data_IF_726922763255
#
_entry.id   IF_726922763255
#
_cell.length_a   1.000
_cell.length_b   1.000
_cell.length_c   1.000
_cell.angle_alpha   90.00
_cell.angle_beta   90.00
_cell.angle_gamma   90.00
#
_symmetry.space_group_name_H-M   'P 1'
#
loop_
_entity.id
_entity.type
_entity.pdbx_description
1 polymer ?
#
# COMPACT_ATOMS: atom_id res chain seq x y z
N UNK A 1 -1.84 24.41 71.16
CA UNK A 1 -2.34 22.96 71.91
C UNK A 1 -3.49 22.09 71.41
N UNK A 2 -3.02 21.16 71.24
CA UNK A 2 -4.52 20.10 71.19
C UNK A 2 -4.02 18.84 70.41
N UNK A 3 -3.74 17.96 70.76
CA UNK A 3 -3.26 16.29 70.67
C UNK A 3 -4.30 16.23 69.76
N UNK A 4 -3.77 14.96 68.41
CA UNK A 4 -3.97 13.73 68.14
C UNK A 4 -4.47 13.01 69.41
N UNK A 5 -5.77 12.21 69.41
CA UNK A 5 -5.56 11.00 70.40
C UNK A 5 -5.05 10.00 69.52
N UNK A 6 -4.69 8.89 70.05
CA UNK A 6 -3.96 7.40 69.72
C UNK A 6 -4.70 6.45 69.13
N UNK A 7 -3.94 5.66 68.23
CA UNK A 7 -4.40 4.38 68.20
C UNK A 7 -5.68 3.57 68.00
N UNK A 8 -6.02 2.53 66.74
CA UNK A 8 -5.65 1.51 67.05
C UNK A 8 -5.14 0.96 65.69
N UNK A 9 -4.16 -0.26 66.06
CA UNK A 9 -3.63 -1.43 64.98
C UNK A 9 -4.90 -1.94 64.83
N UNK A 10 -5.11 -2.19 63.35
CA UNK A 10 -6.11 -3.32 62.38
C UNK A 10 -5.17 -3.84 60.89
N UNK A 11 -4.61 -5.07 61.14
CA UNK A 11 -4.13 -5.03 60.03
C UNK A 11 -5.53 -6.06 59.65
N UNK A 12 -6.36 -5.32 58.24
CA UNK A 12 -6.97 -5.71 57.04
C UNK A 12 -6.41 -5.57 55.63
N UNK A 13 -5.71 -6.66 55.39
CA UNK A 13 -5.79 -7.54 54.13
C UNK A 13 -6.64 -7.46 53.34
N UNK A 14 -6.68 -6.59 52.68
CA UNK A 14 -7.88 -6.71 51.11
C UNK A 14 -6.92 -7.31 50.07
N UNK A 15 -7.94 -8.34 49.53
CA UNK A 15 -7.24 -9.19 48.41
C UNK A 15 -7.46 -8.50 47.38
N UNK A 16 -6.85 -7.75 46.13
CA UNK A 16 -7.19 -7.27 45.06
C UNK A 16 -6.86 -6.01 44.91
N UNK A 17 -5.64 -5.22 44.87
CA UNK A 17 -5.06 -4.51 43.89
C UNK A 17 -3.79 -5.49 43.10
N UNK A 18 -4.01 -5.98 42.23
CA UNK A 18 -3.21 -6.24 40.89
C UNK A 18 -3.07 -4.74 40.13
N UNK A 19 -1.69 -4.54 40.20
CA UNK A 19 -1.19 -3.53 39.35
C UNK A 19 -2.51 -3.91 37.84
N UNK A 20 -2.59 -3.26 37.29
CA UNK A 20 -2.68 -3.41 35.59
C UNK A 20 -0.94 -2.90 35.62
N UNK A 21 -0.28 -3.66 35.37
CA UNK A 21 0.69 -3.74 34.37
C UNK A 21 0.11 -3.48 33.07
N UNK A 22 0.12 -2.59 32.09
CA UNK A 22 -0.72 -2.56 31.13
C UNK A 22 0.11 -3.74 30.27
N UNK A 23 -0.44 -4.72 29.89
CA UNK A 23 -0.69 -5.70 28.85
C UNK A 23 -0.42 -5.25 27.58
N UNK A 24 0.81 -4.15 27.73
CA UNK A 24 0.66 -3.34 25.86
C UNK A 24 1.38 -4.62 24.89
N UNK A 25 1.44 -6.07 25.01
CA UNK A 25 1.38 -6.72 24.29
C UNK A 25 0.02 -7.59 24.02
N UNK A 26 -1.01 -6.91 23.70
CA UNK A 26 -2.27 -7.13 22.47
C UNK A 26 -1.96 -7.25 21.86
N UNK A 27 -1.03 -8.32 21.29
CA UNK A 27 -1.28 -8.86 19.94
C UNK A 27 -1.73 -8.27 18.80
N UNK A 28 -0.61 -7.30 18.13
CA UNK A 28 -0.57 -6.54 16.90
C UNK A 28 -0.02 -8.03 15.73
N UNK A 29 0.29 -9.17 16.14
CA UNK A 29 0.30 -10.17 15.55
C UNK A 29 0.08 -10.97 15.04
N UNK A 30 -1.55 -10.28 14.84
CA UNK A 30 -2.92 -11.58 14.36
C UNK A 30 -3.78 -11.28 12.94
N UNK A 31 -3.28 -9.87 12.38
CA UNK A 31 -3.48 -9.43 11.32
C UNK A 31 -2.42 -9.68 10.33
N UNK A 32 -2.76 -10.86 9.67
CA UNK A 32 -1.97 -10.91 8.77
C UNK A 32 -1.36 -9.77 8.05
N UNK A 33 -0.36 -8.50 8.16
CA UNK A 33 0.19 -7.73 7.38
C UNK A 33 1.17 -8.30 6.88
N UNK A 34 0.96 -9.62 6.13
CA UNK A 34 2.31 -10.50 5.55
C UNK A 34 2.53 -10.28 4.11
N UNK A 35 1.36 -9.35 3.51
CA UNK A 35 1.20 -9.61 2.05
C UNK A 35 2.10 -8.49 1.83
N UNK A 36 3.61 -9.41 1.11
CA UNK A 36 4.40 -8.43 0.46
C UNK A 36 4.05 -7.89 -0.79
N UNK A 37 3.95 -5.94 -0.98
CA UNK A 37 4.00 -5.40 -1.32
C UNK A 37 5.46 -4.74 -2.46
N UNK A 38 5.48 -4.10 -2.84
CA UNK A 38 6.30 -3.68 -4.08
C UNK A 38 5.78 -1.83 -4.59
N UNK A 39 6.56 -1.09 -4.45
CA UNK A 39 5.93 0.23 -4.54
C UNK A 39 6.91 1.41 -5.25
N UNK A 40 6.92 1.10 -7.04
CA UNK A 40 8.11 1.75 -7.24
C UNK A 40 7.43 3.36 -8.12
N UNK A 41 8.73 3.36 -8.54
CA UNK A 41 8.21 4.73 -9.37
C UNK A 41 8.85 4.68 -10.63
N UNK A 42 8.51 4.57 -11.70
CA UNK A 42 9.50 4.32 -13.32
C UNK A 42 8.75 5.78 -13.86
N UNK A 43 9.98 5.78 -14.82
CA UNK A 43 10.37 7.17 -15.74
C UNK A 43 8.97 7.05 -16.61
N UNK A 44 8.71 5.67 -17.32
CA UNK A 44 7.78 6.04 -18.35
C UNK A 44 7.19 5.10 -19.19
N UNK A 45 5.64 5.09 -19.54
CA UNK A 45 4.76 3.57 -20.08
C UNK A 45 5.89 2.66 -20.10
N UNK A 46 6.74 2.36 -20.97
CA UNK A 46 7.85 1.26 -21.33
C UNK A 46 8.11 0.33 -20.21
N UNK A 47 8.42 1.05 -19.60
CA UNK A 47 9.25 0.19 -18.16
C UNK A 47 7.69 -0.23 -17.12
N UNK A 48 6.97 0.49 -17.22
CA UNK A 48 5.45 0.06 -16.88
C UNK A 48 5.04 -1.30 -16.94
N UNK A 49 4.91 -1.30 -18.47
CA UNK A 49 4.78 -2.47 -19.57
C UNK A 49 5.87 -3.65 -19.94
N UNK A 50 6.92 -3.41 -19.53
CA UNK A 50 7.85 -4.51 -18.85
C UNK A 50 7.57 -5.23 -17.86
N UNK A 51 6.92 -4.26 -16.47
CA UNK A 51 6.82 -4.67 -15.34
C UNK A 51 5.56 -5.95 -15.08
N UNK A 52 4.33 -5.09 -16.31
CA UNK A 52 3.63 -5.71 -16.90
C UNK A 52 3.75 -7.38 -17.31
N UNK A 53 4.45 -6.95 -18.61
CA UNK A 53 5.08 -8.21 -19.43
C UNK A 53 5.82 -9.22 -17.91
N UNK A 54 7.17 -8.86 -17.46
CA UNK A 54 7.25 -9.98 -16.51
C UNK A 54 6.28 -10.38 -15.42
N UNK A 55 5.40 -10.03 -15.01
CA UNK A 55 4.72 -10.72 -14.22
C UNK A 55 3.80 -11.88 -14.41
N UNK A 56 3.50 -11.22 -15.99
CA UNK A 56 2.74 -12.44 -17.58
C UNK A 56 3.37 -13.21 -17.80
N UNK A 57 5.04 -13.08 -17.59
CA UNK A 57 5.74 -14.53 -17.85
C UNK A 57 6.57 -15.51 -16.73
N UNK A 58 5.27 -15.19 -15.22
CA UNK A 58 5.70 -15.79 -14.46
C UNK A 58 4.52 -16.30 -13.46
N UNK A 59 3.60 -16.77 -14.37
CA UNK A 59 1.92 -16.73 -13.42
C UNK A 59 2.54 -17.88 -12.25
N UNK A 60 3.44 -18.20 -12.13
CA UNK A 60 3.54 -18.59 -10.30
C UNK A 60 3.74 -17.30 -9.12
N UNK A 61 3.97 -16.36 -9.79
CA UNK A 61 4.46 -14.74 -8.69
C UNK A 61 2.39 -15.09 -8.33
N UNK A 62 2.00 -15.02 -7.05
CA UNK A 62 0.55 -14.85 -6.70
C UNK A 62 0.63 -13.70 -6.42
N UNK A 63 0.41 -12.79 -8.04
CA UNK A 63 -0.36 -11.42 -7.51
C UNK A 63 -1.41 -11.54 -7.18
N UNK A 64 -1.67 -10.21 -6.45
CA UNK A 64 -3.45 -10.12 -5.71
C UNK A 64 -3.88 -9.28 -6.88
N UNK A 65 -3.16 -7.91 -6.94
CA UNK A 65 -3.33 -6.94 -8.08
C UNK A 65 -1.69 -5.94 -8.16
N UNK A 66 -2.34 -5.20 -9.33
CA UNK A 66 -1.46 -4.47 -9.91
C UNK A 66 -2.10 -2.82 -9.96
N UNK A 67 -1.93 -1.59 -9.21
CA UNK A 67 -2.36 -0.45 -9.39
C UNK A 67 -0.97 0.34 -10.24
N UNK A 68 -1.73 1.07 -11.32
CA UNK A 68 -0.80 1.91 -11.65
C UNK A 68 -1.50 3.12 -11.85
N UNK A 69 -0.49 4.36 -11.13
CA UNK A 69 -0.77 5.66 -11.33
C UNK A 69 0.30 6.79 -12.92
N UNK A 70 -0.84 7.20 -13.07
CA UNK A 70 0.62 8.37 -13.80
C UNK A 70 0.48 9.32 -13.10
N UNK A 71 1.81 10.29 -12.96
CA UNK A 71 1.94 11.31 -12.53
C UNK A 71 2.64 12.02 -13.60
N UNK A 72 3.19 13.63 -12.99
CA UNK A 72 3.32 14.96 -14.54
C UNK A 72 4.81 14.39 -14.80
N UNK A 73 5.58 13.82 -13.89
CA UNK A 73 7.07 13.51 -14.69
C UNK A 73 7.09 11.88 -14.35
N UNK A 74 5.67 10.64 -14.45
CA UNK A 74 6.29 9.28 -14.05
C UNK A 74 5.33 8.58 -14.02
N UNK A 75 5.81 7.20 -13.48
CA UNK A 75 4.05 6.64 -13.18
C UNK A 75 5.19 5.40 -11.82
N UNK A 76 3.78 5.49 -11.47
CA UNK A 76 3.81 5.18 -10.23
C UNK A 76 2.88 3.53 -10.06
N UNK A 77 3.67 2.19 -9.62
CA UNK A 77 3.45 1.01 -9.65
C UNK A 77 3.48 0.22 -8.33
N UNK A 78 2.40 -0.11 -7.81
CA UNK A 78 1.92 -1.26 -6.52
C UNK A 78 1.79 -2.21 -6.98
N UNK A 79 2.75 -3.18 -6.94
CA UNK A 79 2.15 -4.74 -6.75
C UNK A 79 1.97 -5.74 -5.44
N UNK A 80 0.95 -6.07 -5.25
CA UNK A 80 0.46 -6.80 -4.00
C UNK A 80 0.25 -8.13 -4.23
N UNK A 81 1.15 -8.99 -3.46
CA UNK A 81 1.24 -10.67 -3.94
C UNK A 81 0.15 -11.01 -2.67
N UNK A 82 -0.71 -11.86 -3.07
CA UNK A 82 -1.81 -12.64 -2.22
C UNK A 82 -0.94 -13.31 -1.07
N UNK A 83 0.44 -14.08 -1.70
CA UNK A 83 0.94 -14.85 -0.24
C UNK A 83 2.38 -14.59 -0.44
N UNK A 84 3.26 -14.81 0.43
CA UNK A 84 4.42 -14.69 1.07
C UNK A 84 5.17 -15.55 -0.40
N UNK A 85 6.34 -14.90 -1.11
CA UNK A 85 7.10 -15.78 -2.04
C UNK A 85 8.95 -15.73 -1.21
N UNK A 86 9.28 -17.36 -1.79
CA UNK A 86 10.16 -17.27 -1.21
C UNK A 86 11.46 -16.09 -1.06
N UNK A 87 12.49 -16.06 -0.18
CA UNK A 87 13.45 -15.05 -0.01
C UNK A 87 14.16 -15.08 -1.60
N UNK A 88 14.37 -15.57 -1.70
CA UNK A 88 15.30 -15.34 -3.39
C UNK A 88 14.28 -15.08 -4.18
N UNK A 89 13.10 -15.39 -4.23
CA UNK A 89 12.16 -14.96 -5.53
C UNK A 89 11.40 -13.15 -4.97
N UNK A 90 11.67 -13.01 -3.92
CA UNK A 90 11.56 -11.71 -3.25
C UNK A 90 12.77 -10.83 -4.12
N UNK A 91 14.12 -11.39 -3.52
CA UNK A 91 15.51 -10.84 -4.06
C UNK A 91 15.11 -10.17 -5.42
N UNK A 92 15.37 -11.50 -6.34
CA UNK A 92 15.16 -11.55 -7.94
C UNK A 92 14.30 -10.77 -7.83
N UNK A 93 12.89 -10.36 -7.69
CA UNK A 93 12.00 -9.46 -8.27
C UNK A 93 12.35 -7.85 -7.72
N UNK A 94 12.66 -8.12 -6.49
CA UNK A 94 13.23 -6.40 -6.10
C UNK A 94 14.15 -5.76 -6.62
N UNK A 95 15.21 -7.04 -7.20
CA UNK A 95 16.49 -6.60 -8.23
C UNK A 95 15.80 -6.30 -9.59
N UNK A 96 14.93 -7.14 -9.99
CA UNK A 96 14.28 -6.43 -11.56
C UNK A 96 13.59 -5.69 -11.39
N UNK A 97 13.15 -4.74 -9.84
CA UNK A 97 12.20 -3.27 -10.10
C UNK A 97 12.90 -2.37 -9.80
N UNK A 98 14.36 -2.69 -8.98
CA UNK A 98 15.30 -1.73 -8.65
C UNK A 98 16.07 -1.07 -10.01
N UNK A 99 16.20 -2.62 -11.45
CA UNK A 99 16.94 -2.17 -12.32
C UNK A 99 15.90 -0.95 -13.40
N UNK A 100 14.53 -1.20 -13.06
CA UNK A 100 13.51 -0.34 -14.16
C UNK A 100 13.31 0.83 -13.48
N UNK A 101 13.38 1.00 -12.39
CA UNK A 101 12.69 2.43 -10.99
C UNK A 101 13.39 2.13 -9.60
N UNK A 102 12.99 2.86 -9.19
CA UNK A 102 13.18 3.43 -7.67
C UNK A 102 12.37 2.94 -6.38
N UNK A 103 12.55 2.32 -5.54
CA UNK A 103 11.40 1.98 -4.60
C UNK A 103 10.83 3.72 -4.18
N UNK A 104 9.43 3.98 -3.71
CA UNK A 104 8.50 4.68 -4.07
C UNK A 104 8.04 4.96 -2.65
N UNK A 105 8.65 6.39 -2.02
CA UNK A 105 7.56 6.56 -0.90
C UNK A 105 6.36 7.44 -1.04
N UNK A 106 5.04 7.37 -1.05
CA UNK A 106 3.90 7.93 -1.94
C UNK A 106 4.05 9.13 -0.71
N UNK A 107 3.40 10.26 -1.14
CA UNK A 107 3.31 11.34 -0.18
C UNK A 107 1.27 11.09 0.15
N UNK A 108 0.90 11.36 1.27
CA UNK A 108 -0.39 11.36 1.77
C UNK A 108 -1.43 11.42 0.75
N UNK A 109 -1.35 12.05 0.00
CA UNK A 109 -2.88 12.33 -1.06
C UNK A 109 -2.60 10.17 -1.84
N UNK A 110 -1.60 10.39 -2.71
CA UNK A 110 -1.51 9.05 -3.30
C UNK A 110 -1.49 7.97 -2.36
N UNK A 111 -0.75 7.73 -1.29
CA UNK A 111 -1.53 7.05 -0.14
C UNK A 111 -2.83 6.55 0.47
N UNK A 112 -3.69 7.31 0.42
CA UNK A 112 -4.69 7.60 0.39
C UNK A 112 -5.63 7.01 -0.60
N UNK A 113 -5.56 7.09 -1.71
CA UNK A 113 -5.57 7.52 -2.99
C UNK A 113 -5.29 5.23 -3.55
N UNK A 114 -4.67 4.86 -3.37
CA UNK A 114 -3.88 3.09 -2.86
C UNK A 114 -4.67 2.50 -2.09
N UNK A 115 -4.67 3.07 -0.66
CA UNK A 115 -6.10 2.50 0.74
C UNK A 115 -7.23 2.41 -0.27
N UNK A 116 -7.73 3.65 -0.77
CA UNK A 116 -9.08 3.36 -1.08
C UNK A 116 -9.22 2.39 -2.42
N UNK A 117 -8.63 2.49 -3.16
CA UNK A 117 -8.28 1.40 -4.09
C UNK A 117 -8.66 -0.23 -3.75
N UNK A 118 -7.15 -0.11 -2.98
CA UNK A 118 -7.15 -1.55 -1.96
C UNK A 118 -8.70 -1.82 -1.68
N UNK A 119 -9.42 -1.29 -0.60
CA UNK A 119 -10.37 -1.18 -0.16
C UNK A 119 -12.04 -1.47 -1.22
N UNK A 120 -11.66 -1.76 -2.85
CA UNK A 120 -12.71 -2.22 -3.66
C UNK A 120 -13.12 -0.80 -4.16
N UNK A 121 -13.03 0.52 -3.91
CA UNK A 121 -13.60 1.89 -4.78
C UNK A 121 -13.34 1.63 -5.70
N UNK A 122 -14.20 2.39 -6.62
CA UNK A 122 -14.17 2.87 -7.63
C UNK A 122 -12.83 3.76 -8.70
N UNK A 123 -12.39 3.13 -9.37
CA UNK A 123 -10.77 3.83 -9.78
C UNK A 123 -11.36 5.39 -9.94
N UNK A 124 -12.42 5.68 -10.70
CA UNK A 124 -12.82 6.65 -11.07
C UNK A 124 -13.22 7.55 -9.57
N UNK A 125 -14.12 7.82 -9.01
CA UNK A 125 -14.25 8.02 -7.68
C UNK A 125 -12.71 8.59 -6.82
N UNK A 126 -12.11 7.53 -6.25
CA UNK A 126 -10.89 7.86 -5.93
C UNK A 126 -10.35 8.96 -7.17
N UNK A 127 -10.17 8.83 -8.47
CA UNK A 127 -9.70 9.81 -9.09
C UNK A 127 -9.56 11.29 -8.79
N UNK A 128 -11.27 11.57 -9.21
CA UNK A 128 -11.59 12.15 -8.85
C UNK A 128 -11.68 12.82 -6.95
N UNK A 129 -11.94 12.38 -6.23
CA UNK A 129 -11.34 12.27 -4.90
C UNK A 129 -10.26 12.76 -4.22
N UNK A 130 -9.00 12.08 -4.82
CA UNK A 130 -7.73 12.46 -4.77
C UNK A 130 -7.04 12.92 -5.52
N UNK A 131 -7.91 12.99 -6.92
CA UNK A 131 -6.64 14.32 -7.81
C UNK A 131 -5.74 13.66 -8.28
N UNK A 132 -5.73 12.17 -8.70
CA UNK A 132 -4.56 11.00 -8.88
C UNK A 132 -5.29 10.71 -10.49
N UNK A 133 -4.07 10.17 -10.95
CA UNK A 133 -4.81 10.14 -12.36
C UNK A 133 -4.31 8.27 -12.30
N UNK A 134 -5.49 7.46 -12.06
CA UNK A 134 -5.23 6.50 -12.13
C UNK A 134 -5.44 5.36 -13.61
N UNK A 135 -4.26 4.71 -14.26
CA UNK A 135 -4.58 4.43 -14.99
C UNK A 135 -4.64 2.37 -15.85
N UNK A 136 -4.73 1.86 -14.18
CA UNK A 136 -5.34 0.74 -14.31
C UNK A 136 -5.09 0.03 -12.57
N UNK A 137 -5.86 -0.38 -12.07
CA UNK A 137 -6.25 -1.01 -11.02
C UNK A 137 -6.98 -2.40 -10.88
N UNK A 138 -6.15 -3.49 -10.40
CA UNK A 138 -6.69 -5.27 -10.60
C UNK A 138 -6.02 -5.67 -11.24
N UNK A 139 -5.79 -7.15 -12.06
CA UNK A 139 -5.10 -7.89 -13.00
C UNK A 139 -3.78 -6.73 -13.50
N UNK A 140 -3.22 -7.81 -13.57
CA UNK A 140 -1.84 -6.88 -14.20
C UNK A 140 -2.60 -6.87 -16.00
N UNK A 141 -3.15 -5.72 -16.08
CA UNK A 141 -3.47 -5.69 -17.76
C UNK A 141 -2.61 -4.50 -18.71
N UNK A 142 -2.40 -5.03 -19.98
CA UNK A 142 -1.61 -4.43 -20.62
C UNK A 142 -2.64 -2.86 -21.38
N UNK A 143 -3.56 -3.56 -21.41
CA UNK A 143 -4.18 -2.66 -22.59
C UNK A 143 -4.56 -1.68 -22.21
N UNK A 144 -5.01 -1.18 -20.76
CA UNK A 144 -5.23 0.02 -20.30
C UNK A 144 -3.99 1.05 -20.36
N UNK A 145 -1.97 0.58 -20.34
CA UNK A 145 -1.78 1.25 -19.98
C UNK A 145 -0.82 1.63 -21.24
N UNK A 146 -1.43 0.74 -22.45
CA UNK A 146 -0.89 0.86 -23.77
C UNK A 146 -2.10 2.06 -24.37
N UNK A 147 -3.42 2.07 -24.28
CA UNK A 147 -4.44 2.95 -24.68
C UNK A 147 -4.02 4.68 -24.05
N UNK A 148 -3.88 4.39 -22.67
CA UNK A 148 -3.23 5.91 -21.87
C UNK A 148 -1.82 6.23 -22.79
N UNK A 149 -0.84 5.57 -23.29
CA UNK A 149 0.21 6.19 -23.99
C UNK A 149 -0.10 6.31 -24.62
N UNK A 150 -0.86 5.91 -25.64
CA UNK A 150 -1.58 6.31 -26.83
C UNK A 150 -1.66 7.32 -27.01
N UNK A 151 -3.01 7.89 -26.03
CA UNK A 151 -3.77 9.14 -25.16
C UNK A 151 -2.74 10.52 -25.84
N UNK A 152 -1.30 9.97 -24.41
CA UNK A 152 -0.23 10.80 -24.50
C UNK A 152 0.38 11.09 -26.35
N UNK A 153 0.80 10.68 -26.43
CA UNK A 153 1.47 10.36 -27.66
C UNK A 153 0.42 10.65 -29.09
N UNK A 154 -0.74 11.20 -28.92
CA UNK A 154 -1.70 11.86 -29.73
C UNK A 154 -1.68 13.12 -29.60
N UNK A 155 -1.23 13.31 -28.53
CA UNK A 155 -1.16 15.34 -27.96
C UNK A 155 -2.31 15.77 -26.95
N UNK A 156 -3.04 14.61 -26.78
CA UNK A 156 -4.01 14.99 -26.39
C UNK A 156 -4.08 15.43 -24.91
N UNK A 157 -3.00 14.97 -24.19
CA UNK A 157 -2.56 15.31 -22.66
C UNK A 157 -3.64 15.66 -21.62
N UNK A 158 -4.60 14.43 -21.87
CA UNK A 158 -5.58 15.03 -20.59
C UNK A 158 -5.95 13.55 -19.92
N UNK A 159 -6.14 13.81 -18.73
CA UNK A 159 -6.30 12.92 -17.64
C UNK A 159 -8.11 12.13 -18.43
N UNK A 160 -8.28 11.07 -18.35
CA UNK A 160 -9.61 10.46 -18.48
C UNK A 160 -10.67 11.47 -18.52
N UNK A 161 -11.13 11.92 -19.74
CA UNK A 161 -12.79 12.46 -19.37
C UNK A 161 -14.10 11.97 -17.91
N UNK A 162 -13.32 11.54 -17.10
CA UNK A 162 -14.24 11.15 -15.50
C UNK A 162 -13.68 12.12 -14.75
N UNK A 163 -12.65 13.47 -15.08
CA UNK A 163 -12.51 14.44 -14.18
C UNK A 163 -13.85 15.62 -14.58
N UNK A 164 -14.81 15.08 -15.70
CA UNK A 164 -15.81 16.50 -15.79
C UNK A 164 -17.06 15.92 -14.92
#
# INVERSE_FOLDING_TARGET
MGKLPHAKTGAFTLPGYQSIEEDRDIRLDLIPNTMMEYLYYLANASLTLRVVQYLHGRPQLPVSFVTVIHQIDGWVVRIKLKNPVSSQEDGDFRAFLNELGISYEPPMRVQMALWSLEAGQCPVDVMRRYQVAIVSHGSPEREEIEAFRQQFVRGLGYCPETLA
#
